data_IF_419834186325
#
_entry.id   IF_419834186325
#
_cell.length_a   1.000
_cell.length_b   1.000
_cell.length_c   1.000
_cell.angle_alpha   90.00
_cell.angle_beta   90.00
_cell.angle_gamma   90.00
#
_symmetry.space_group_name_H-M   'P 1'
#
loop_
_entity.id
_entity.type
_entity.pdbx_description
1 polymer ?
#
# COMPACT_ATOMS: atom_id res chain seq x y z
N UNK A 1 1.04 3.12 23.46
CA UNK A 1 0.67 3.78 22.59
C UNK A 1 1.61 2.64 21.13
N UNK A 2 0.69 2.86 20.80
CA UNK A 2 1.50 1.87 19.07
C UNK A 2 2.09 3.08 18.30
N UNK A 3 3.58 2.05 18.12
CA UNK A 3 4.70 2.80 17.16
C UNK A 3 4.32 2.26 15.93
N UNK A 4 4.22 3.60 15.15
CA UNK A 4 4.31 3.43 13.55
C UNK A 4 4.51 2.11 12.50
N UNK A 5 5.70 2.25 12.91
CA UNK A 5 6.23 0.32 12.12
C UNK A 5 5.41 -0.61 12.96
N UNK A 6 4.89 -0.75 14.29
CA UNK A 6 4.11 -1.64 14.03
C UNK A 6 2.71 -1.80 13.61
N UNK A 7 2.19 -0.87 13.54
CA UNK A 7 0.96 -0.39 12.45
C UNK A 7 1.17 -1.16 10.73
N UNK A 8 2.34 -0.17 10.42
CA UNK A 8 2.61 -0.51 8.82
C UNK A 8 3.06 -1.78 8.82
N UNK A 9 3.73 -2.64 9.45
CA UNK A 9 4.24 -3.99 9.76
C UNK A 9 2.96 -4.79 9.94
N UNK A 10 2.05 -4.62 10.64
CA UNK A 10 0.73 -5.29 10.90
C UNK A 10 -0.25 -5.32 10.01
N UNK A 11 -0.30 -4.26 8.85
CA UNK A 11 -1.32 -3.86 7.68
C UNK A 11 -0.94 -4.68 6.19
N UNK A 12 0.39 -4.46 6.46
CA UNK A 12 1.52 -5.04 5.23
C UNK A 12 0.79 -6.03 4.65
N UNK A 13 0.57 -7.17 5.39
CA UNK A 13 -0.34 -8.53 4.64
C UNK A 13 -1.34 -8.01 3.83
N UNK A 14 -2.26 -7.68 4.79
CA UNK A 14 -3.51 -7.21 4.08
C UNK A 14 -3.19 -6.24 2.84
N UNK A 15 -2.54 -5.35 2.93
CA UNK A 15 -2.40 -4.01 1.99
C UNK A 15 -1.83 -5.02 0.92
N UNK A 16 -0.95 -6.11 0.83
CA UNK A 16 -0.36 -6.70 0.00
C UNK A 16 -1.30 -7.99 -0.64
N UNK A 17 -2.63 -8.33 0.26
CA UNK A 17 -3.37 -9.32 -0.25
C UNK A 17 -4.85 -8.00 -1.30
N UNK A 18 -5.05 -7.00 -1.02
CA UNK A 18 -6.14 -6.26 -1.19
C UNK A 18 -5.58 -5.78 -2.89
N UNK A 19 -4.45 -5.03 -2.61
CA UNK A 19 -3.26 -5.25 -3.97
C UNK A 19 -3.38 -6.32 -5.56
N UNK A 20 -2.78 -7.49 -4.56
CA UNK A 20 -3.10 -8.52 -5.36
C UNK A 20 -4.93 -8.60 -5.89
N UNK A 21 -5.44 -9.12 -5.55
CA UNK A 21 -7.06 -9.07 -5.68
C UNK A 21 -7.24 -8.39 -6.96
N UNK A 22 -6.88 -6.83 -6.74
CA UNK A 22 -7.26 -6.04 -7.36
C UNK A 22 -6.30 -5.46 -8.86
N UNK A 23 -5.11 -6.12 -8.98
CA UNK A 23 -4.29 -6.50 -10.10
C UNK A 23 -5.06 -7.66 -10.39
N UNK A 24 -5.66 -8.65 -9.75
CA UNK A 24 -5.99 -10.22 -10.51
C UNK A 24 -7.60 -9.65 -11.05
N UNK A 25 -7.87 -8.51 -10.75
CA UNK A 25 -9.34 -8.47 -10.69
C UNK A 25 -10.42 -9.05 -9.89
N UNK A 26 -10.50 -9.67 -8.52
CA UNK A 26 -10.95 -10.18 -7.90
C UNK A 26 -11.58 -9.65 -7.15
N UNK A 27 -11.25 -7.98 -6.40
CA UNK A 27 -12.34 -7.54 -5.57
C UNK A 27 -12.81 -6.44 -6.62
N UNK A 28 -14.33 -6.06 -6.16
CA UNK A 28 -14.62 -4.31 -6.76
C UNK A 28 -13.38 -3.86 -5.76
N UNK A 29 -13.56 -2.69 -6.48
CA UNK A 29 -12.86 -0.95 -6.51
C UNK A 29 -13.44 0.06 -5.00
N UNK A 30 -14.80 -0.39 -4.53
CA UNK A 30 -15.59 -0.09 -3.75
C UNK A 30 -14.91 -0.68 -2.41
N UNK A 31 -14.61 -1.89 -2.40
CA UNK A 31 -13.99 -2.63 -1.23
C UNK A 31 -12.71 -2.25 -0.76
N UNK A 32 -12.14 -2.09 -2.03
CA UNK A 32 -10.70 -1.46 -1.77
C UNK A 32 -10.95 -0.25 -1.39
N UNK A 33 -11.45 0.63 -1.55
CA UNK A 33 -11.72 2.00 -1.06
C UNK A 33 -12.12 2.55 0.20
N UNK A 34 -12.89 1.18 0.78
CA UNK A 34 -13.28 0.78 1.91
C UNK A 34 -12.20 0.43 2.94
N UNK A 35 -11.42 -0.17 2.65
CA UNK A 35 -10.54 -0.92 3.28
C UNK A 35 -8.93 0.51 3.12
N UNK A 36 -8.95 1.28 2.05
CA UNK A 36 -8.21 2.42 2.52
C UNK A 36 -8.49 3.45 3.13
N UNK A 37 -9.71 3.83 3.09
CA UNK A 37 -10.41 4.63 4.19
C UNK A 37 -10.59 3.95 5.47
N UNK A 38 -10.61 3.01 5.74
CA UNK A 38 -10.26 2.02 7.25
C UNK A 38 -8.70 2.40 7.40
N UNK A 39 -7.76 1.95 6.78
CA UNK A 39 -6.62 1.82 6.73
C UNK A 39 -5.89 3.80 7.55
N UNK A 40 -6.61 4.45 6.97
CA UNK A 40 -6.25 6.09 6.84
C UNK A 40 -6.83 6.84 8.28
N UNK A 41 -8.01 6.22 8.45
CA UNK A 41 -8.59 6.59 9.81
C UNK A 41 -8.18 5.77 10.78
N UNK A 42 -7.77 4.49 10.74
CA UNK A 42 -6.89 3.58 11.85
C UNK A 42 -5.27 4.63 12.20
N UNK A 43 -4.76 5.09 11.07
CA UNK A 43 -3.55 5.70 10.84
C UNK A 43 -4.00 7.00 11.40
N UNK A 44 -4.73 7.65 11.99
CA UNK A 44 -4.87 9.01 12.29
C UNK A 44 -5.20 8.84 13.79
N UNK A 45 -5.46 7.79 14.18
CA UNK A 45 -5.23 7.71 15.78
C UNK A 45 -3.86 7.66 16.37
N UNK A 46 -2.60 7.20 15.18
CA UNK A 46 -1.55 7.07 15.66
C UNK A 46 -0.67 8.19 15.78
N UNK A 47 -0.04 8.81 16.95
CA UNK A 47 0.27 9.82 17.08
C UNK A 47 2.36 9.66 16.44
N UNK A 48 2.23 9.95 15.06
CA UNK A 48 4.00 9.67 14.67
C UNK A 48 4.61 10.98 14.90
N UNK A 49 5.40 10.31 16.01
CA UNK A 49 6.58 11.66 16.69
C UNK A 49 7.69 11.72 15.93
N UNK A 50 7.73 9.97 14.69
CA UNK A 50 8.90 9.76 14.38
C UNK A 50 9.43 10.69 12.79
N UNK A 51 10.29 11.56 13.07
CA UNK A 51 11.16 12.41 11.83
C UNK A 51 11.38 11.43 10.29
N UNK A 52 11.73 10.31 10.44
CA UNK A 52 12.66 9.39 9.13
C UNK A 52 11.45 8.46 9.02
N UNK A 53 10.91 8.05 7.69
CA UNK A 53 9.90 7.39 6.99
C UNK A 53 11.03 6.16 6.64
N UNK A 54 10.28 4.91 7.02
CA UNK A 54 11.57 3.70 6.80
C UNK A 54 11.42 3.66 5.22
N UNK A 55 12.14 2.92 4.59
CA UNK A 55 11.86 2.15 3.06
C UNK A 55 10.27 1.48 3.28
N UNK A 56 10.19 0.07 4.73
CA UNK A 56 9.17 -0.78 4.29
C UNK A 56 7.67 0.34 4.31
N UNK A 57 7.85 1.53 5.65
CA UNK A 57 6.81 2.52 5.38
C UNK A 57 6.32 3.69 4.03
N UNK A 58 7.52 3.83 3.38
CA UNK A 58 7.58 4.56 2.13
C UNK A 58 6.85 3.32 1.30
N UNK A 59 6.63 2.19 0.81
CA UNK A 59 6.44 1.27 0.14
C UNK A 59 4.70 1.00 0.22
N UNK A 60 4.65 0.93 1.83
CA UNK A 60 3.23 0.52 2.26
C UNK A 60 2.54 2.17 1.71
N UNK A 61 3.16 2.95 1.92
CA UNK A 61 2.26 4.48 1.12
C UNK A 61 2.18 4.83 0.33
N UNK A 62 3.22 4.24 -0.60
CA UNK A 62 2.99 4.35 -2.00
C UNK A 62 1.83 3.46 -2.46
N UNK A 63 1.99 1.87 -1.83
CA UNK A 63 0.99 0.96 -2.58
C UNK A 63 -0.68 1.22 -2.08
N UNK A 64 -0.44 1.88 -0.95
CA UNK A 64 -2.06 2.44 -0.99
C UNK A 64 -2.50 3.14 -1.65
N UNK A 65 -1.63 4.66 -1.50
CA UNK A 65 -2.01 5.27 -2.86
C UNK A 65 -2.19 4.86 -4.02
N UNK A 66 -1.56 4.24 -4.38
CA UNK A 66 -1.94 3.58 -6.07
C UNK A 66 -3.12 2.82 -6.20
N UNK A 67 -3.43 1.76 -5.00
CA UNK A 67 -5.16 1.04 -4.85
C UNK A 67 -6.21 1.88 -4.76
N UNK A 68 -5.61 3.29 -4.13
CA UNK A 68 -7.03 3.93 -3.94
C UNK A 68 -7.20 5.29 -4.68
N UNK A 69 -6.33 5.53 -5.62
CA UNK A 69 -6.26 6.18 -7.13
C UNK A 69 -6.74 6.04 -8.35
N UNK A 70 -6.15 4.77 -8.75
CA UNK A 70 -6.55 3.94 -9.71
C UNK A 70 -7.89 3.37 -9.74
N UNK A 71 -8.47 2.92 -10.70
CA UNK A 71 -9.92 1.79 -10.71
C UNK A 71 -8.90 0.35 -11.12
N UNK A 72 -9.82 -0.61 -10.65
CA UNK A 72 -9.35 -1.74 -11.71
C UNK A 72 -8.92 -2.08 -13.12
N UNK A 73 -9.91 -1.30 -13.64
CA UNK A 73 -9.83 -1.08 -15.07
C UNK A 73 -8.77 0.19 -15.15
N UNK A 74 -8.10 0.89 -15.01
CA UNK A 74 -7.15 1.67 -15.42
C UNK A 74 -6.01 1.14 -14.88
N UNK A 75 -5.77 0.24 -13.67
CA UNK A 75 -4.61 -1.03 -13.71
C UNK A 75 -4.73 -1.81 -14.69
N UNK A 76 -5.57 -2.41 -14.75
CA UNK A 76 -5.91 -3.58 -16.01
C UNK A 76 -5.20 -3.19 -17.58
N UNK A 77 -5.21 -1.96 -17.64
CA UNK A 77 -4.33 -1.41 -19.21
C UNK A 77 -3.19 -1.12 -19.12
N UNK A 78 -2.77 -0.59 -17.78
CA UNK A 78 -1.23 -0.23 -17.85
C UNK A 78 -0.34 -1.05 -17.06
N UNK A 79 0.39 -1.74 -18.37
CA UNK A 79 1.11 -2.60 -17.74
C UNK A 79 2.66 -1.93 -16.95
N UNK A 80 3.03 -1.19 -16.90
CA UNK A 80 3.36 -0.19 -16.15
C UNK A 80 3.10 0.04 -14.73
N UNK A 81 1.88 0.03 -14.48
CA UNK A 81 1.27 0.50 -13.53
C UNK A 81 1.53 -0.97 -12.56
N UNK A 82 1.05 -2.06 -13.51
CA UNK A 82 0.95 -3.41 -12.75
C UNK A 82 2.37 -3.84 -12.11
N UNK A 83 3.48 -3.58 -13.28
CA UNK A 83 5.11 -3.76 -13.00
C UNK A 83 5.70 -3.21 -11.62
N UNK A 84 4.78 -1.54 -11.37
CA UNK A 84 5.32 -1.11 -10.22
C UNK A 84 4.70 -1.46 -8.90
N UNK A 85 3.02 -1.96 -8.91
CA UNK A 85 2.42 -2.39 -8.21
C UNK A 85 2.82 -3.83 -7.61
N UNK A 86 3.49 -4.80 -8.42
CA UNK A 86 3.72 -6.01 -8.35
C UNK A 86 5.40 -6.51 -7.81
N UNK A 87 5.58 -5.19 -8.01
CA UNK A 87 7.17 -4.89 -7.49
C UNK A 87 6.90 -4.11 -5.92
N UNK A 88 6.26 -3.46 -5.60
CA UNK A 88 6.10 -3.11 -4.43
C UNK A 88 5.76 -4.33 -3.32
N UNK A 89 4.36 -4.95 -4.08
CA UNK A 89 3.76 -6.22 -3.32
C UNK A 89 5.04 -6.94 -2.63
N UNK A 90 5.91 -7.19 -3.71
CA UNK A 90 6.91 -8.46 -3.79
C UNK A 90 7.97 -7.69 -2.58
N UNK A 91 8.21 -6.85 -2.50
CA UNK A 91 8.78 -6.38 -1.11
C UNK A 91 8.07 -6.09 -0.24
N UNK A 92 6.50 -5.71 0.11
CA UNK A 92 6.41 -5.72 0.95
C UNK A 92 6.28 -7.25 1.96
N UNK A 93 6.02 -8.08 0.91
CA UNK A 93 5.74 -9.52 1.52
C UNK A 93 7.26 -10.03 1.79
N UNK A 94 7.82 -9.49 1.39
CA UNK A 94 9.45 -9.98 1.77
C UNK A 94 10.55 -10.89 0.99
N UNK A 95 9.88 -11.10 -0.42
CA UNK A 95 10.20 -11.33 -1.34
C UNK A 95 11.38 -10.46 -2.56
N UNK A 96 11.21 -9.21 -2.65
CA UNK A 96 11.34 -8.16 -3.22
C UNK A 96 12.81 -7.46 -2.86
N UNK A 97 13.32 -6.25 -3.57
CA UNK A 97 13.80 -5.18 -3.32
C UNK A 97 12.80 -4.51 -2.96
N UNK A 98 13.79 -3.46 -2.24
CA UNK A 98 13.17 -1.87 -2.11
C UNK A 98 13.11 -1.47 -4.16
N UNK A 99 11.79 -0.87 -4.38
CA UNK A 99 11.70 -0.34 -5.76
C UNK A 99 12.13 1.16 -5.61
N UNK A 100 13.10 1.45 -6.94
CA UNK A 100 13.81 2.84 -7.27
C UNK A 100 12.18 3.85 -7.19
N UNK A 101 11.30 3.72 -7.73
CA UNK A 101 10.53 4.67 -7.85
C UNK A 101 9.81 4.84 -7.03
N UNK A 102 9.75 4.19 -5.59
CA UNK A 102 8.67 4.02 -4.79
C UNK A 102 9.10 5.26 -3.92
N UNK A 103 8.08 6.08 -3.59
CA UNK A 103 8.06 7.94 -3.20
C UNK A 103 6.89 8.07 -2.17
N UNK A 104 6.35 6.92 -1.38
CA UNK A 104 5.42 7.03 -0.56
C UNK A 104 5.35 8.02 0.69
N UNK A 105 4.51 8.72 1.09
CA UNK A 105 4.48 9.07 1.97
C UNK A 105 3.30 9.44 2.98
N UNK A 106 3.43 9.21 3.90
CA UNK A 106 2.04 9.17 4.91
C UNK A 106 0.85 10.29 4.88
N UNK A 107 -0.02 10.38 4.85
CA UNK A 107 -0.84 11.38 5.51
C UNK A 107 -0.43 12.39 6.21
#
# INVERSE_FOLDING_TARGET
MVKTHRFIHNKTDQLSYYANALLDGEIQDSEVDLYCWDTIEEWSQINAKEACLTPLESAFWYLLHQISFWSSSEIQTSEKLKNEMVSCISYLQGYGRFPDFCSGIRP
#
